data_IF_085371882340
#
_entry.id   IF_085371882340
#
_cell.length_a   1.000
_cell.length_b   1.000
_cell.length_c   1.000
_cell.angle_alpha   90.00
_cell.angle_beta   90.00
_cell.angle_gamma   90.00
#
_symmetry.space_group_name_H-M   'P 1'
#
loop_
_entity.id
_entity.type
_entity.pdbx_description
1 polymer ?
#
# COMPACT_ATOMS: atom_id res chain seq x y z
N UNK A 1 5.93 18.95 2.95
CA UNK A 1 5.44 18.43 1.80
C UNK A 1 5.33 17.03 1.42
N UNK A 2 4.16 16.91 0.84
CA UNK A 2 3.53 15.36 0.67
C UNK A 2 4.19 14.67 -0.87
N UNK A 3 4.91 13.94 -0.80
CA UNK A 3 5.18 13.22 -2.24
C UNK A 3 4.39 11.75 -2.43
N UNK A 4 3.79 11.66 -3.75
CA UNK A 4 2.89 10.38 -3.82
C UNK A 4 3.93 10.03 -5.16
N UNK A 5 4.08 8.56 -4.96
CA UNK A 5 4.16 7.80 -6.37
C UNK A 5 3.51 8.16 -7.58
N UNK A 6 3.67 7.70 -8.42
CA UNK A 6 3.17 7.92 -9.75
C UNK A 6 1.88 7.26 -10.44
N UNK A 7 1.91 6.05 -9.33
CA UNK A 7 0.21 4.85 -9.30
C UNK A 7 -0.56 5.87 -8.26
N UNK A 8 -0.61 6.18 -7.36
CA UNK A 8 -1.13 7.27 -6.21
C UNK A 8 -1.49 8.79 -7.05
N UNK A 9 -0.60 9.09 -7.46
CA UNK A 9 -1.05 10.37 -8.09
C UNK A 9 -1.95 10.03 -9.33
N UNK A 10 -1.50 8.90 -10.57
CA UNK A 10 -2.58 8.94 -11.46
C UNK A 10 -3.73 8.64 -10.81
N UNK A 11 -4.04 7.61 -9.52
CA UNK A 11 -5.08 7.51 -8.99
C UNK A 11 -6.06 8.25 -8.32
N UNK A 12 -5.70 9.36 -7.65
CA UNK A 12 -6.17 10.56 -7.39
C UNK A 12 -6.73 11.33 -8.37
N UNK A 13 -5.74 11.45 -10.09
CA UNK A 13 -6.48 12.09 -11.18
C UNK A 13 -7.90 11.40 -11.70
N UNK A 14 -7.73 9.92 -11.51
CA UNK A 14 -8.58 9.67 -12.36
C UNK A 14 -9.57 9.05 -11.10
N UNK A 15 -9.71 9.91 -10.15
CA UNK A 15 -10.60 9.44 -9.16
C UNK A 15 -10.70 8.18 -8.59
N UNK A 16 -9.90 7.18 -8.86
CA UNK A 16 -10.03 5.67 -8.87
C UNK A 16 -9.87 5.43 -7.36
N UNK A 17 -10.07 4.25 -6.71
CA UNK A 17 -10.06 4.18 -5.51
C UNK A 17 -8.77 3.78 -5.06
N UNK A 18 -8.36 4.12 -3.51
CA UNK A 18 -7.23 4.42 -2.82
C UNK A 18 -7.67 3.50 -1.63
N UNK A 19 -6.25 2.78 -1.68
CA UNK A 19 -6.19 2.35 0.43
C UNK A 19 -4.67 2.69 0.74
N UNK A 20 -4.97 3.34 1.63
CA UNK A 20 -3.87 3.52 2.18
C UNK A 20 -3.40 2.46 3.70
N UNK A 21 -2.21 1.86 3.25
CA UNK A 21 -1.26 0.65 4.52
C UNK A 21 -0.61 1.34 5.07
N UNK A 22 -0.58 1.07 6.52
CA UNK A 22 0.19 1.23 8.03
C UNK A 22 1.40 1.01 7.86
N UNK A 23 2.50 2.06 8.06
CA UNK A 23 3.85 1.31 8.17
C UNK A 23 4.21 0.93 10.03
N UNK A 24 3.62 1.22 10.90
CA UNK A 24 4.05 1.13 12.15
C UNK A 24 3.82 -0.64 12.08
N UNK A 25 2.71 -1.29 11.70
CA UNK A 25 2.54 -2.58 12.13
C UNK A 25 3.52 -3.61 10.83
N UNK A 26 4.20 -2.66 10.06
CA UNK A 26 5.09 -3.52 8.97
C UNK A 26 6.47 -3.48 10.12
N UNK A 27 6.81 -2.29 10.36
CA UNK A 27 8.24 -2.15 11.00
C UNK A 27 8.17 -2.79 12.36
N UNK A 28 7.49 -2.85 13.75
CA UNK A 28 7.46 -2.83 14.74
C UNK A 28 6.03 -3.49 15.43
N UNK A 29 4.94 -4.45 14.40
CA UNK A 29 4.34 -5.39 14.46
C UNK A 29 4.15 -6.74 14.17
N UNK A 30 5.60 -6.84 13.10
CA UNK A 30 5.65 -7.99 12.77
C UNK A 30 7.13 -8.61 12.58
N UNK A 31 7.58 -10.04 13.12
CA UNK A 31 8.85 -10.28 12.94
C UNK A 31 8.70 -9.85 11.20
N UNK A 32 10.65 -10.01 11.23
CA UNK A 32 11.32 -10.26 9.90
C UNK A 32 11.49 -11.72 9.89
N UNK A 33 10.98 -12.49 8.44
CA UNK A 33 11.11 -11.86 7.51
C UNK A 33 9.64 -11.13 7.17
N UNK A 34 8.50 -11.89 7.66
CA UNK A 34 7.17 -11.92 7.72
C UNK A 34 6.39 -10.37 7.78
N UNK A 35 7.31 -9.41 8.37
CA UNK A 35 6.33 -7.78 8.05
C UNK A 35 6.79 -7.69 6.42
N UNK A 36 8.00 -8.02 5.43
CA UNK A 36 7.99 -7.65 4.24
C UNK A 36 6.94 -8.60 3.11
N UNK A 37 6.82 -9.75 3.84
CA UNK A 37 5.90 -11.17 3.18
C UNK A 37 4.37 -10.43 3.23
N UNK A 38 3.80 -10.30 4.13
CA UNK A 38 2.50 -9.39 4.62
C UNK A 38 2.43 -7.84 4.20
N UNK A 39 3.73 -7.11 3.91
CA UNK A 39 3.28 -5.63 3.20
C UNK A 39 3.08 -6.19 1.51
N UNK A 40 3.63 -7.01 0.76
CA UNK A 40 3.26 -7.47 -0.12
C UNK A 40 2.26 -7.95 -0.82
N UNK A 41 1.87 -8.86 0.58
CA UNK A 41 0.54 -9.52 0.16
C UNK A 41 -0.08 -9.05 0.47
N UNK A 42 -0.47 -7.85 0.63
CA UNK A 42 -1.59 -6.83 1.32
C UNK A 42 -1.56 -5.78 0.22
N UNK A 43 -0.18 -5.11 -0.59
CA UNK A 43 -0.76 -4.24 -1.52
C UNK A 43 -1.07 -5.36 -2.51
N UNK A 44 -0.52 -6.71 -2.89
CA UNK A 44 -0.90 -7.77 -4.23
C UNK A 44 -2.84 -7.63 -3.46
N UNK A 45 -3.08 -8.12 -2.69
CA UNK A 45 -4.55 -8.20 -2.60
C UNK A 45 -5.17 -6.29 -2.83
N UNK A 46 -4.86 -5.17 -2.64
CA UNK A 46 -5.49 -4.37 -2.77
C UNK A 46 -5.62 -4.31 -4.35
N UNK A 47 -4.65 -4.03 -4.79
CA UNK A 47 -4.72 -4.48 -6.82
C UNK A 47 -5.53 -4.97 -6.97
N UNK A 48 -5.59 -6.08 -6.93
CA UNK A 48 -6.38 -7.23 -7.20
C UNK A 48 -7.90 -6.78 -7.16
N UNK A 49 -8.50 -6.60 -5.87
CA UNK A 49 -9.70 -5.83 -5.57
C UNK A 49 -9.78 -4.24 -6.62
N UNK A 50 -9.10 -3.82 -7.34
CA UNK A 50 -8.90 -2.83 -8.05
C UNK A 50 -8.45 -1.37 -7.58
N UNK A 51 -8.40 -1.29 -6.41
CA UNK A 51 -8.11 -0.15 -6.03
C UNK A 51 -6.12 -0.13 -6.18
N UNK A 52 -6.03 1.16 -5.79
CA UNK A 52 -4.13 1.34 -5.81
C UNK A 52 -4.00 1.86 -4.19
#
# INVERSE_FOLDING_TARGET
>A
MIKYSEAVAKALGDKSPIVALESTIITHGLPRPKNLEVALEVEQIVIEAGAT
#
